data_IF_301429612891
#
_entry.id   IF_301429612891
#
_cell.length_a   1.000
_cell.length_b   1.000
_cell.length_c   1.000
_cell.angle_alpha   90.00
_cell.angle_beta   90.00
_cell.angle_gamma   90.00
#
_symmetry.space_group_name_H-M   'P 1'
#
loop_
_entity.id
_entity.type
_entity.pdbx_description
1 polymer ?
#
# COMPACT_ATOMS: atom_id res chain seq x y z
N UNK A 1 10.98 -22.12 -12.65
CA UNK A 1 11.38 -22.31 -11.41
C UNK A 1 11.70 -20.96 -10.68
N UNK A 2 10.83 -19.89 -10.73
CA UNK A 2 10.79 -18.29 -10.61
C UNK A 2 11.25 -18.27 -8.99
N UNK A 3 12.54 -17.17 -9.42
CA UNK A 3 12.84 -16.97 -7.84
C UNK A 3 12.16 -16.44 -7.14
N UNK A 4 13.02 -16.90 -5.60
CA UNK A 4 11.87 -16.26 -4.27
C UNK A 4 11.66 -14.92 -4.37
N UNK A 5 12.14 -14.11 -4.12
CA UNK A 5 12.31 -12.39 -4.48
C UNK A 5 11.74 -12.48 -5.59
N UNK A 6 11.65 -12.78 -6.59
CA UNK A 6 10.36 -12.13 -7.77
C UNK A 6 8.98 -12.75 -7.18
N UNK A 7 8.77 -13.70 -6.82
CA UNK A 7 7.32 -14.66 -6.30
C UNK A 7 7.08 -13.29 -4.96
N UNK A 8 7.79 -12.66 -4.31
CA UNK A 8 7.56 -11.95 -2.56
C UNK A 8 7.03 -11.15 -3.69
N UNK A 9 7.87 -10.36 -4.64
CA UNK A 9 7.85 -8.95 -5.01
C UNK A 9 6.06 -9.10 -6.12
N UNK A 10 5.87 -9.99 -6.92
CA UNK A 10 4.57 -10.35 -7.90
C UNK A 10 3.47 -10.20 -6.17
N UNK A 11 3.92 -11.03 -5.42
CA UNK A 11 2.71 -11.17 -4.20
C UNK A 11 2.29 -9.60 -3.87
N UNK A 12 3.21 -8.97 -3.31
CA UNK A 12 2.99 -7.63 -2.95
C UNK A 12 2.72 -6.66 -4.01
N UNK A 13 2.51 -7.07 -5.02
CA UNK A 13 2.15 -6.40 -6.32
C UNK A 13 0.47 -6.47 -6.45
N UNK A 14 0.33 -7.85 -6.46
CA UNK A 14 -0.94 -8.47 -6.36
C UNK A 14 -1.68 -7.72 -5.04
N UNK A 15 -1.27 -7.63 -4.30
CA UNK A 15 -1.83 -6.80 -2.86
C UNK A 15 -2.36 -5.77 -3.18
N UNK A 16 -1.14 -4.77 -3.75
CA UNK A 16 -1.54 -3.38 -3.87
C UNK A 16 -2.68 -3.36 -4.62
N UNK A 17 -3.02 -4.37 -5.84
CA UNK A 17 -4.15 -4.00 -7.10
C UNK A 17 -5.46 -5.00 -6.07
N UNK A 18 -5.47 -5.47 -5.37
CA UNK A 18 -6.57 -6.05 -4.66
C UNK A 18 -7.10 -4.76 -3.70
N UNK A 19 -6.00 -3.99 -3.20
CA UNK A 19 -6.61 -3.09 -2.41
C UNK A 19 -7.12 -1.87 -3.02
N UNK A 20 -6.34 -1.79 -4.67
CA UNK A 20 -6.86 -0.85 -5.40
C UNK A 20 -8.07 -0.70 -5.29
N UNK A 21 -8.43 -2.23 -6.08
CA UNK A 21 -10.08 -2.38 -6.20
C UNK A 21 -10.77 -2.30 -5.41
N UNK A 22 -10.67 -2.69 -4.01
CA UNK A 22 -11.40 -2.80 -2.92
C UNK A 22 -11.97 -1.01 -2.64
N UNK A 23 -10.81 -0.17 -3.01
CA UNK A 23 -10.83 1.27 -2.66
C UNK A 23 -12.18 1.74 -3.66
N UNK A 24 -11.95 1.34 -5.14
CA UNK A 24 -12.42 1.50 -6.32
C UNK A 24 -13.86 1.20 -6.23
N UNK A 25 -13.93 0.20 -5.41
CA UNK A 25 -15.60 -0.71 -5.05
C UNK A 25 -16.37 0.14 -4.00
N UNK A 26 -15.86 0.41 -2.74
CA UNK A 26 -16.15 1.42 -1.90
C UNK A 26 -16.73 2.88 -2.74
N UNK A 27 -15.68 3.43 -3.05
CA UNK A 27 -15.63 4.77 -3.50
C UNK A 27 -17.15 4.54 -4.86
N UNK A 28 -17.40 4.00 -5.55
CA UNK A 28 -18.59 3.83 -6.80
C UNK A 28 -19.57 3.52 -5.93
N UNK A 29 -19.49 2.69 -4.80
CA UNK A 29 -20.70 2.17 -3.96
C UNK A 29 -21.79 3.43 -3.46
N UNK A 30 -20.88 4.59 -3.44
CA UNK A 30 -21.52 5.79 -2.50
C UNK A 30 -22.04 5.91 -1.22
N UNK A 31 -22.02 4.64 -0.72
CA UNK A 31 -23.24 3.83 0.42
C UNK A 31 -22.53 4.82 1.94
N UNK A 32 -21.02 5.02 1.43
CA UNK A 32 -19.91 5.57 2.71
C UNK A 32 -19.12 6.80 2.65
N UNK A 33 -20.25 7.93 2.00
CA UNK A 33 -20.28 9.12 2.63
C UNK A 33 -20.41 9.73 3.29
N UNK A 34 -19.44 10.27 4.16
CA UNK A 34 -19.76 10.49 5.60
C UNK A 34 -19.88 11.88 5.70
N UNK A 35 -20.72 11.84 6.90
CA UNK A 35 -21.67 12.94 7.52
C UNK A 35 -20.67 14.30 8.16
N UNK A 36 -21.08 15.52 8.25
CA UNK A 36 -20.21 17.16 8.60
C UNK A 36 -19.33 16.87 9.48
N UNK A 37 -19.43 15.73 10.63
CA UNK A 37 -18.23 15.35 11.60
C UNK A 37 -17.56 14.46 11.82
N UNK A 38 -17.89 13.50 10.17
CA UNK A 38 -16.87 12.11 10.14
C UNK A 38 -16.64 12.14 8.80
N UNK A 39 -14.65 11.97 9.31
CA UNK A 39 -13.79 12.21 7.87
C UNK A 39 -14.41 10.74 6.73
N UNK A 40 -14.53 11.03 5.54
CA UNK A 40 -14.78 9.95 4.26
C UNK A 40 -14.40 8.77 4.35
N UNK A 41 -15.46 7.84 4.31
CA UNK A 41 -14.40 6.33 4.28
C UNK A 41 -13.29 6.49 3.41
N UNK A 42 -13.59 6.91 2.07
CA UNK A 42 -12.13 7.23 1.35
C UNK A 42 -11.11 7.77 2.11
N UNK A 43 -11.31 8.98 2.90
CA UNK A 43 -9.64 9.40 3.57
C UNK A 43 -9.16 7.97 4.36
N UNK A 44 -10.12 7.79 4.94
CA UNK A 44 -10.07 6.36 6.45
C UNK A 44 -9.13 5.44 5.55
N UNK A 45 -9.84 4.97 4.32
CA UNK A 45 -9.25 3.18 3.82
C UNK A 45 -7.67 4.13 2.98
N UNK A 46 -7.66 5.42 2.64
CA UNK A 46 -6.57 5.92 2.12
C UNK A 46 -5.38 5.76 3.41
N UNK A 47 -5.65 6.36 4.55
CA UNK A 47 -5.06 6.49 5.67
C UNK A 47 -4.49 4.92 6.43
N UNK A 48 -5.55 4.11 6.27
CA UNK A 48 -5.15 3.04 6.32
C UNK A 48 -3.91 1.96 5.67
N UNK A 49 -4.50 2.23 4.22
CA UNK A 49 -3.23 1.80 3.30
C UNK A 49 -2.26 2.52 3.45
N UNK A 50 -1.68 3.40 4.21
CA UNK A 50 -0.50 3.30 4.94
C UNK A 50 0.09 3.53 5.75
N UNK A 51 -0.76 2.71 6.41
CA UNK A 51 -0.37 2.25 7.81
C UNK A 51 0.38 0.36 7.56
N UNK A 52 -0.76 -0.04 6.58
CA UNK A 52 -0.04 -1.69 6.10
C UNK A 52 0.92 -1.54 5.78
N UNK A 53 0.90 -0.45 4.76
CA UNK A 53 2.38 -0.16 3.46
C UNK A 53 3.81 -0.10 4.48
N UNK A 54 3.90 0.82 5.77
CA UNK A 54 4.46 0.88 6.54
C UNK A 54 4.70 -0.21 6.80
N UNK A 55 4.29 -0.75 7.94
CA UNK A 55 3.90 -1.72 8.28
C UNK A 55 5.01 -3.55 7.58
N UNK A 56 4.51 -3.33 6.62
CA UNK A 56 5.04 -4.75 5.50
C UNK A 56 6.67 -3.73 4.90
N UNK A 57 6.46 -2.78 5.00
CA UNK A 57 8.15 -1.58 4.41
C UNK A 57 9.09 -1.97 5.49
N UNK A 58 8.63 -2.42 6.61
CA UNK A 58 9.34 -2.50 8.01
C UNK A 58 10.03 -4.35 7.99
N UNK A 59 9.13 -4.73 7.71
CA UNK A 59 8.89 -5.89 7.99
C UNK A 59 9.79 -6.62 7.27
N UNK A 60 9.85 -5.91 6.12
CA UNK A 60 10.31 -6.86 4.88
C UNK A 60 11.57 -6.40 4.45
N UNK A 61 11.87 -5.26 5.17
CA UNK A 61 13.23 -4.26 5.32
C UNK A 61 13.92 -4.96 6.36
N UNK A 62 13.91 -5.71 7.50
CA UNK A 62 14.14 -6.65 8.49
C UNK A 62 14.87 -7.60 8.17
N UNK A 63 13.54 -8.55 6.93
CA UNK A 63 14.16 -9.40 6.47
C UNK A 63 14.74 -9.08 5.87
N UNK A 64 15.23 -8.36 4.76
CA UNK A 64 15.95 -7.83 3.65
C UNK A 64 17.54 -8.01 3.86
N UNK A 65 17.55 -6.46 4.87
CA UNK A 65 18.55 -6.17 6.01
C UNK A 65 19.51 -7.06 6.83
N UNK A 66 18.55 -7.35 7.63
CA UNK A 66 18.83 -8.31 9.27
C UNK A 66 18.65 -9.65 8.79
N UNK A 67 18.16 -10.40 8.58
CA UNK A 67 18.19 -11.63 8.11
C UNK A 67 18.50 -12.05 6.75
N UNK A 68 19.16 -11.27 5.89
CA UNK A 68 19.61 -11.26 4.31
C UNK A 68 18.73 -12.12 3.87
N UNK A 69 17.33 -12.23 3.70
CA UNK A 69 16.60 -13.08 3.38
C UNK A 69 16.19 -12.43 1.84
N UNK A 70 15.53 -12.89 1.00
CA UNK A 70 14.91 -12.69 -0.91
C UNK A 70 13.55 -11.68 -0.36
N UNK A 71 14.16 -10.54 -0.37
CA UNK A 71 13.01 -9.40 0.12
C UNK A 71 13.50 -8.23 0.16
N UNK A 72 14.63 -8.15 -0.83
CA UNK A 72 14.96 -6.85 -1.34
C UNK A 72 14.07 -6.20 -2.66
N UNK A 73 13.44 -7.13 -3.20
CA UNK A 73 12.81 -6.30 -4.76
C UNK A 73 11.16 -6.28 -4.17
N UNK A 74 10.75 -6.95 -2.84
CA UNK A 74 9.43 -6.45 -2.35
C UNK A 74 10.06 -5.05 -1.26
N UNK A 75 10.55 -5.13 -0.91
CA UNK A 75 11.16 -3.57 0.18
C UNK A 75 11.03 -2.50 -1.14
N UNK A 76 11.65 -2.44 -2.24
CA UNK A 76 11.68 -1.64 -2.50
C UNK A 76 10.39 -1.45 -3.40
N UNK A 77 9.46 -2.45 -3.49
CA UNK A 77 8.28 -2.24 -3.87
C UNK A 77 7.07 -1.43 -3.16
N UNK A 78 7.34 -2.04 -1.76
CA UNK A 78 6.83 -0.85 -0.89
C UNK A 78 7.73 0.57 -0.93
N UNK A 79 8.58 0.65 -0.75
CA UNK A 79 9.50 1.86 -1.13
C UNK A 79 8.93 2.74 -1.95
N UNK A 80 8.60 2.47 -2.85
CA UNK A 80 8.45 2.82 -4.16
C UNK A 80 6.92 3.51 -4.05
N UNK A 81 5.69 2.20 -3.62
CA UNK A 81 4.68 2.85 -3.71
C UNK A 81 4.34 4.04 -2.46
N UNK A 82 4.77 3.83 -1.48
CA UNK A 82 5.06 4.98 -0.21
C UNK A 82 5.29 6.16 -0.93
N UNK A 83 6.65 6.44 -1.92
CA UNK A 83 6.88 7.61 -2.77
C UNK A 83 5.42 8.00 -3.16
N UNK A 84 5.10 7.07 -4.07
CA UNK A 84 4.21 7.35 -5.17
C UNK A 84 2.50 7.74 -4.27
N UNK A 85 2.38 7.26 -3.29
CA UNK A 85 1.30 8.36 -1.99
C UNK A 85 1.85 9.02 -1.79
N UNK A 86 2.94 9.59 -1.25
CA UNK A 86 3.34 10.90 -0.68
C UNK A 86 3.12 12.00 -1.62
N UNK A 87 3.50 11.42 -2.97
CA UNK A 87 3.34 12.76 -4.48
C UNK A 87 1.98 13.00 -4.41
N UNK A 88 0.88 11.63 -4.29
CA UNK A 88 -0.36 11.62 -4.83
C UNK A 88 -0.73 12.80 -3.50
N UNK A 89 -0.86 12.74 -2.43
CA UNK A 89 -1.52 13.37 -1.36
C UNK A 89 -0.93 14.49 -0.99
N UNK A 90 0.28 14.90 -1.19
CA UNK A 90 0.56 16.66 -1.36
C UNK A 90 0.68 16.90 -2.95
N UNK A 91 0.39 16.48 -3.65
CA UNK A 91 0.20 16.78 -4.93
C UNK A 91 -1.15 17.10 -5.55
N UNK A 92 -2.19 16.45 -5.14
CA UNK A 92 -3.62 17.01 -4.76
C UNK A 92 -3.91 18.10 -3.40
N UNK A 93 -2.67 18.66 -2.91
CA UNK A 93 -3.53 19.61 -1.67
C UNK A 93 -2.81 20.37 -1.94
N UNK A 94 -2.28 20.73 -3.16
CA UNK A 94 -1.95 22.17 -3.98
C UNK A 94 -3.15 22.88 -5.08
#
# INVERSE_FOLDING_TARGET
MMNQERTNAVKSIIFYIVLLLIIVAINVSGKFKSGPCSPSLDILSVFGGIIINITLLIINGIKAFVMKREARLSTFVHFAVLIIWVILIFGKIV
#
